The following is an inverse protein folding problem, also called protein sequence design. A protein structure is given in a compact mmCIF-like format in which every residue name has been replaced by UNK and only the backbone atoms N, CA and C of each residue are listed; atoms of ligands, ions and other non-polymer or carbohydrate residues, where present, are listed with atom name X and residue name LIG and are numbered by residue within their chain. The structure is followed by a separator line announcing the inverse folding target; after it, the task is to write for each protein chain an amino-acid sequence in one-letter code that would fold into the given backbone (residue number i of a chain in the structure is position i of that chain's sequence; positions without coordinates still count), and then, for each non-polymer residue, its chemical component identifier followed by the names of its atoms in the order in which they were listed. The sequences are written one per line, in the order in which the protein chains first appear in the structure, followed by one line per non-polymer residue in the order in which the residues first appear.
data_IF_879750316371
#
_entry.id   IF_879750316371
#
_cell.length_a   1.000
_cell.length_b   1.000
_cell.length_c   1.000
_cell.angle_alpha   90.00
_cell.angle_beta   90.00
_cell.angle_gamma   90.00
#
_symmetry.space_group_name_H-M   'P 1'
#
loop_
_entity.id
_entity.type
_entity.pdbx_description
1 polymer ?
#
# COMPACT_ATOMS: atom_id res chain seq x y z
N UNK A 1 26.34 19.73 -4.40
CA UNK A 1 26.55 20.61 -3.26
C UNK A 1 26.05 19.87 -2.52
N UNK A 2 26.95 20.23 -1.32
CA UNK A 2 27.50 19.75 -0.14
C UNK A 2 26.74 19.66 0.96
N UNK A 3 26.04 18.87 1.81
CA UNK A 3 25.56 18.29 2.68
C UNK A 3 26.43 18.96 4.46
N UNK A 4 26.08 20.39 4.12
CA UNK A 4 26.47 21.10 5.23
C UNK A 4 25.33 21.78 5.65
N UNK A 5 25.12 21.18 6.96
CA UNK A 5 24.06 21.82 8.20
C UNK A 5 22.77 21.68 8.29
N UNK A 6 22.53 20.64 8.24
CA UNK A 6 21.08 19.86 8.45
C UNK A 6 21.05 20.20 10.26
N UNK A 7 21.62 19.80 10.66
CA UNK A 7 21.99 19.56 12.36
C UNK A 7 22.11 21.11 12.97
N UNK A 8 21.09 22.43 12.56
CA UNK A 8 21.11 23.22 13.47
C UNK A 8 21.50 22.96 15.06
N UNK A 9 22.61 22.81 15.54
CA UNK A 9 22.70 22.98 17.61
C UNK A 9 21.21 23.44 17.94
N UNK A 10 20.48 23.84 17.81
CA UNK A 10 19.34 24.70 18.43
C UNK A 10 17.86 24.06 18.04
N UNK A 11 18.10 22.96 16.89
CA UNK A 11 16.77 22.15 16.27
C UNK A 11 16.25 21.16 17.30
N UNK A 12 15.31 21.27 18.22
CA UNK A 12 14.71 19.94 18.87
C UNK A 12 13.67 19.14 17.41
N UNK A 13 13.94 18.41 17.63
CA UNK A 13 12.66 17.25 17.19
C UNK A 13 11.88 16.52 17.90
N UNK A 14 10.65 16.15 18.16
CA UNK A 14 9.64 15.56 18.73
C UNK A 14 10.15 14.14 18.16
N UNK A 15 10.27 13.91 17.00
CA UNK A 15 10.49 12.28 16.41
C UNK A 15 11.60 12.24 15.57
N UNK A 16 12.08 11.07 15.21
CA UNK A 16 13.40 10.89 14.12
C UNK A 16 12.94 9.65 13.85
N UNK A 17 12.60 9.86 12.51
CA UNK A 17 12.56 8.59 11.50
C UNK A 17 13.60 8.26 10.40
N UNK A 18 14.08 7.26 10.92
CA UNK A 18 15.56 6.73 10.23
C UNK A 18 14.67 6.10 8.99
N UNK A 19 15.73 6.71 7.26
CA UNK A 19 15.14 6.20 6.25
C UNK A 19 13.74 6.67 5.25
N UNK A 20 14.08 7.36 4.31
CA UNK A 20 13.10 8.32 3.66
C UNK A 20 11.98 7.40 2.78
N UNK A 21 11.91 6.01 2.61
CA UNK A 21 11.38 5.16 2.47
C UNK A 21 10.04 5.95 2.51
N UNK A 22 8.38 4.81 1.73
CA UNK A 22 7.28 4.63 1.86
C UNK A 22 6.64 4.66 3.41
N UNK A 23 7.78 3.93 4.31
CA UNK A 23 7.18 3.68 5.40
C UNK A 23 6.87 4.75 6.02
N UNK A 24 8.14 5.89 6.30
CA UNK A 24 8.36 6.55 6.94
C UNK A 24 8.01 8.15 6.72
N UNK A 25 7.67 8.13 5.06
CA UNK A 25 6.66 9.23 4.51
C UNK A 25 5.52 8.41 5.00
N UNK A 26 4.90 7.32 5.02
CA UNK A 26 3.60 7.31 5.29
C UNK A 26 3.90 7.51 6.40
N UNK A 27 4.33 6.78 7.44
CA UNK A 27 3.95 7.38 9.24
C UNK A 27 4.14 8.53 9.20
N UNK A 28 4.93 9.55 8.86
CA UNK A 28 5.47 11.33 9.26
C UNK A 28 4.35 11.89 8.79
N UNK A 29 3.57 11.51 7.65
CA UNK A 29 2.01 12.34 6.68
C UNK A 29 1.17 11.74 8.44
N UNK A 30 1.05 10.37 8.61
CA UNK A 30 -0.23 10.03 9.91
C UNK A 30 0.18 11.08 11.10
N UNK A 31 1.64 10.86 11.41
CA UNK A 31 1.56 11.48 12.92
C UNK A 31 1.33 13.36 12.65
N UNK A 32 1.89 13.90 11.27
CA UNK A 32 1.15 14.79 10.87
C UNK A 32 -0.06 15.49 10.98
N UNK A 33 -0.85 14.76 10.47
CA UNK A 33 -2.16 14.52 10.33
C UNK A 33 -3.17 15.13 11.92
N UNK A 34 -2.39 13.97 12.73
CA UNK A 34 -2.98 13.68 14.17
C UNK A 34 -2.07 15.00 15.16
N UNK A 35 -1.23 15.01 15.03
CA UNK A 35 -0.75 15.76 16.29
C UNK A 35 0.42 17.06 14.97
N UNK A 36 -0.85 18.32 14.21
CA UNK A 36 -0.05 19.16 13.56
C UNK A 36 1.06 20.12 13.62
N UNK A 37 1.53 20.39 15.16
CA UNK A 37 2.64 20.98 15.43
C UNK A 37 3.64 20.00 15.99
N UNK A 38 3.77 18.90 15.85
CA UNK A 38 4.98 17.67 15.82
C UNK A 38 6.00 18.18 14.43
N UNK A 39 7.39 17.88 15.47
CA UNK A 39 8.34 18.52 14.68
C UNK A 39 9.10 16.58 14.13
N UNK A 40 9.08 16.55 12.88
CA UNK A 40 9.58 15.39 12.43
C UNK A 40 11.08 15.55 11.92
N UNK A 41 12.08 14.64 12.27
CA UNK A 41 13.08 14.67 11.52
C UNK A 41 13.28 13.72 10.64
N UNK A 42 13.63 13.32 9.28
CA UNK A 42 13.48 11.95 8.53
C UNK A 42 14.79 11.96 8.22
N UNK A 43 15.79 11.15 8.56
CA UNK A 43 16.88 10.97 8.27
C UNK A 43 17.62 9.95 6.92
N UNK A 44 17.73 10.79 5.92
CA UNK A 44 18.36 9.38 4.57
C UNK A 44 19.59 9.36 4.14
N UNK A 45 19.93 8.24 4.17
CA UNK A 45 21.20 7.98 3.87
C UNK A 45 21.40 8.33 2.19
N UNK A 46 20.89 8.40 1.38
CA UNK A 46 21.50 8.43 -0.26
C UNK A 46 20.46 9.88 -0.47
N UNK A 47 21.16 10.03 -1.55
CA UNK A 47 20.72 11.59 -1.44
C UNK A 47 19.56 12.02 -1.81
N UNK A 48 18.48 11.39 -2.04
CA UNK A 48 16.99 11.83 -2.59
C UNK A 48 16.34 10.33 -2.12
N UNK A 49 15.09 10.62 -1.33
CA UNK A 49 13.98 9.56 -0.73
C UNK A 49 13.60 8.80 -2.07
N UNK A 50 13.25 7.50 -1.20
CA UNK A 50 12.53 6.44 -2.35
C UNK A 50 13.34 5.70 -3.09
N UNK A 51 14.63 5.72 -2.71
CA UNK A 51 15.59 5.17 -3.60
C UNK A 51 15.95 3.91 -3.50
N UNK A 52 15.36 3.17 -2.36
CA UNK A 52 15.76 1.97 -2.04
C UNK A 52 14.40 0.65 -2.81
N UNK A 53 14.40 0.11 -1.20
CA UNK A 53 13.15 -1.03 -1.51
C UNK A 53 12.26 0.04 -2.06
N UNK A 54 11.54 1.48 -1.88
CA UNK A 54 10.69 2.37 -2.38
C UNK A 54 10.77 2.40 -4.10
N UNK A 55 11.97 2.35 -4.76
CA UNK A 55 12.76 2.58 -5.72
C UNK A 55 11.97 1.89 -6.89
N UNK A 56 11.73 2.40 -8.58
CA UNK A 56 11.13 2.02 -9.54
C UNK A 56 11.74 0.65 -9.96
N UNK A 57 12.85 0.65 -9.59
CA UNK A 57 13.87 -0.40 -10.13
C UNK A 57 13.71 -1.73 -9.08
N UNK A 58 13.11 -1.51 -7.76
CA UNK A 58 13.36 -2.07 -6.33
C UNK A 58 12.05 -2.75 -6.08
N UNK A 59 10.52 -2.18 -6.48
CA UNK A 59 9.45 -2.21 -6.02
C UNK A 59 9.21 -2.39 -7.53
N UNK A 60 7.36 -3.16 -7.63
CA UNK A 60 6.78 -3.43 -8.73
C UNK A 60 5.76 -2.51 -8.80
N UNK A 61 5.80 -1.52 -7.33
CA UNK A 61 4.27 -0.32 -7.28
C UNK A 61 3.16 -0.86 -7.28
N UNK A 62 2.49 -1.99 -7.03
CA UNK A 62 1.26 -2.22 -7.35
C UNK A 62 0.45 -2.06 -6.12
N UNK A 63 -0.79 -1.24 -6.11
CA UNK A 63 -1.46 -1.69 -4.81
C UNK A 63 -2.54 -2.09 -5.44
N UNK A 64 -3.24 -3.33 -4.74
CA UNK A 64 -4.06 -4.20 -5.47
C UNK A 64 -4.91 -4.69 -3.97
N UNK A 65 -6.13 -5.14 -4.43
CA UNK A 65 -6.84 -5.61 -3.16
C UNK A 65 -7.16 -6.86 -2.64
N UNK A 66 -6.02 -7.79 -3.13
CA UNK A 66 -5.06 -9.25 -2.95
C UNK A 66 -6.27 -9.64 -4.27
N UNK A 67 -7.18 -9.48 -5.15
CA UNK A 67 -7.37 -10.33 -6.49
C UNK A 67 -6.60 -11.22 -7.24
N UNK A 68 -5.49 -10.03 -7.19
CA UNK A 68 -4.25 -10.75 -8.49
C UNK A 68 -3.15 -12.22 -7.85
N UNK A 69 -3.47 -11.72 -6.54
CA UNK A 69 -2.58 -12.82 -6.29
C UNK A 69 -2.58 -14.26 -5.49
N UNK A 70 -2.88 -14.97 -6.39
CA UNK A 70 -3.51 -16.70 -6.02
C UNK A 70 -2.89 -17.59 -4.62
N UNK A 71 -1.70 -16.96 -4.46
CA UNK A 71 -1.02 -17.37 -3.21
C UNK A 71 -1.49 -17.14 -1.54
N UNK A 72 -2.66 -15.44 -2.06
CA UNK A 72 -3.25 -15.63 -0.70
C UNK A 72 -4.32 -16.53 -0.31
N UNK A 73 -4.64 -17.02 -1.58
CA UNK A 73 -6.32 -17.92 -1.29
C UNK A 73 -5.66 -19.55 -1.12
N UNK A 74 -4.73 -20.15 -0.59
CA UNK A 74 -4.25 -21.40 -0.50
C UNK A 74 -5.41 -22.55 -0.35
N UNK A 75 -5.64 -23.56 -0.47
CA UNK A 75 -6.26 -24.86 0.32
C UNK A 75 -5.57 -25.01 1.13
N UNK A 76 -6.84 -25.16 2.02
CA UNK A 76 -6.35 -26.29 3.24
C UNK A 76 -6.11 -28.28 2.79
N UNK A 77 -5.85 -28.76 4.30
CA UNK A 77 -5.68 -30.24 4.15
C UNK A 77 -7.41 -30.93 3.77
N UNK A 78 -8.39 -30.29 3.76
CA UNK A 78 -9.43 -30.60 3.40
C UNK A 78 -10.18 -30.07 2.09
N UNK A 79 -9.44 -29.01 1.07
CA UNK A 79 -9.32 -28.29 -0.17
C UNK A 79 -10.70 -27.61 -0.29
N UNK A 80 -10.68 -27.29 1.25
CA UNK A 80 -11.17 -25.92 1.28
C UNK A 80 -10.25 -24.43 1.27
N UNK A 81 -11.19 -23.15 0.57
CA UNK A 81 -10.27 -22.49 0.32
C UNK A 81 -9.94 -21.67 1.59
N UNK A 82 -8.61 -21.12 2.07
CA UNK A 82 -8.69 -20.22 2.83
C UNK A 82 -8.46 -18.53 2.56
N UNK A 83 -9.71 -17.73 2.47
CA UNK A 83 -9.98 -16.59 2.19
C UNK A 83 -9.40 -15.39 3.31
N UNK A 84 -9.05 -15.54 4.17
CA UNK A 84 -8.84 -14.49 5.49
C UNK A 84 -7.39 -13.38 5.51
N UNK A 85 -6.89 -14.06 4.87
CA UNK A 85 -5.13 -13.07 4.03
C UNK A 85 -5.77 -12.43 3.05
N UNK A 86 -6.31 -13.01 2.02
CA UNK A 86 -7.06 -11.96 1.07
C UNK A 86 -8.15 -11.29 1.52
N UNK A 87 -8.72 -11.15 2.20
CA UNK A 87 -9.49 -10.44 3.12
C UNK A 87 -8.72 -9.12 4.11
N UNK A 88 -7.78 -9.69 4.64
CA UNK A 88 -7.19 -8.71 5.70
C UNK A 88 -6.12 -7.69 4.27
N UNK A 89 -5.69 -8.23 3.83
CA UNK A 89 -5.09 -7.47 2.37
C UNK A 89 -5.84 -6.47 1.57
N UNK A 90 -7.11 -6.93 0.94
CA UNK A 90 -8.16 -5.83 1.21
C UNK A 90 -8.87 -5.14 1.59
N UNK A 91 -8.75 -4.90 3.04
CA UNK A 91 -8.86 -4.41 4.07
C UNK A 91 -7.74 -3.20 3.97
N UNK A 92 -6.66 -3.56 4.12
CA UNK A 92 -5.76 -2.90 4.67
C UNK A 92 -5.29 -1.87 3.14
N UNK A 93 -5.45 -2.63 1.86
CA UNK A 93 -5.62 -1.34 0.53
C UNK A 93 -7.14 -0.55 0.91
N UNK A 94 -8.12 -0.93 1.10
CA UNK A 94 -9.20 0.23 1.14
C UNK A 94 -8.92 0.92 2.17
N UNK A 95 -8.03 0.77 3.72
CA UNK A 95 -7.99 1.92 4.22
C UNK A 95 -6.75 2.77 3.75
N UNK A 96 -5.68 2.57 2.89
CA UNK A 96 -4.90 3.18 2.21
C UNK A 96 -5.24 3.91 1.08
N UNK A 97 -6.47 3.56 0.23
CA UNK A 97 -7.20 4.04 -0.50
C UNK A 97 -8.26 5.61 0.10
N UNK A 98 -9.05 4.86 1.42
CA UNK A 98 -9.47 5.72 2.25
C UNK A 98 -8.73 6.79 2.63
N UNK A 99 -7.36 6.91 3.31
CA UNK A 99 -6.45 7.89 3.52
C UNK A 99 -6.24 8.91 2.02
N UNK A 100 -5.65 8.01 1.11
CA UNK A 100 -5.12 9.26 0.43
C UNK A 100 -6.17 9.82 -0.65
N UNK A 101 -7.46 9.30 -0.48
CA UNK A 101 -9.01 10.17 -0.56
C UNK A 101 -8.95 11.47 0.41
N UNK A 102 -8.82 11.03 1.27
CA UNK A 102 -8.65 12.61 2.47
C UNK A 102 -7.98 13.24 2.25
N UNK A 103 -6.46 12.62 2.31
CA UNK A 103 -5.15 13.49 2.12
C UNK A 103 -5.51 14.44 0.66
N UNK A 104 -6.44 14.09 -0.50
CA UNK A 104 -5.84 14.64 -1.55
C UNK A 104 -7.32 15.61 -1.62
N UNK A 105 -8.55 15.24 -0.73
CA UNK A 105 -9.40 15.82 -0.74
C UNK A 105 -9.06 17.35 0.38
N UNK A 106 -7.90 17.50 0.97
CA UNK A 106 -7.69 18.52 1.63
C UNK A 106 -6.06 18.88 0.95
N UNK A 107 -6.09 18.29 -0.23
CA UNK A 107 -5.04 19.07 -1.14
C UNK A 107 -3.67 19.05 -0.61
N UNK A 108 -3.56 18.07 0.16
CA UNK A 108 -1.94 17.52 1.01
C UNK A 108 -1.06 16.43 -0.08
N UNK A 109 -2.20 15.86 -0.90
CA UNK A 109 -1.57 14.86 -2.07
C UNK A 109 -2.16 15.42 -3.47
N UNK A 110 -2.00 14.75 -4.44
CA UNK A 110 -1.92 14.63 -5.63
C UNK A 110 -1.94 13.41 -6.32
N UNK A 111 -3.06 12.20 -6.07
CA UNK A 111 -2.93 11.08 -6.32
C UNK A 111 -2.63 11.03 -7.82
N UNK A 112 -3.39 11.95 -8.54
CA UNK A 112 -2.71 11.12 -10.23
C UNK A 112 -1.28 11.27 -10.75
N UNK A 113 -0.67 11.99 -10.11
CA UNK A 113 0.95 12.05 -9.75
C UNK A 113 1.41 10.17 -9.40
N UNK A 114 0.85 9.69 -9.09
CA UNK A 114 1.50 8.47 -8.05
C UNK A 114 0.48 7.15 -8.49
N UNK A 115 -0.54 7.36 -8.53
CA UNK A 115 -1.56 6.09 -8.70
C UNK A 115 -2.19 6.38 -10.13
N UNK A 116 -2.52 4.72 -10.89
CA UNK A 116 -2.69 5.30 -12.30
C UNK A 116 -3.58 3.50 -12.25
N UNK A 117 -4.87 3.02 -12.49
CA UNK A 117 -5.44 2.63 -13.07
C UNK A 117 -5.14 1.11 -13.73
N UNK A 118 -4.64 0.35 -13.71
CA UNK A 118 -4.22 -0.85 -14.58
C UNK A 118 -5.48 -1.87 -14.76
N UNK A 119 -5.73 -2.74 -15.57
CA UNK A 119 -6.71 -3.70 -15.39
C UNK A 119 -5.56 -5.03 -15.13
N UNK A 120 -6.28 -6.22 -14.62
CA UNK A 120 -5.46 -6.74 -14.34
C UNK A 120 -5.70 -8.22 -14.97
N UNK A 121 -5.22 -9.27 -15.36
CA UNK A 121 -5.57 -10.21 -16.26
C UNK A 121 -4.66 -11.43 -15.45
N UNK A 122 -5.38 -12.37 -15.11
CA UNK A 122 -4.83 -13.62 -14.42
C UNK A 122 -5.24 -15.02 -15.16
N UNK A 123 -4.26 -15.70 -16.36
CA UNK A 123 -5.13 -16.88 -16.77
C UNK A 123 -4.40 -18.42 -16.21
N UNK A 124 -5.57 -19.46 -15.80
CA UNK A 124 -4.46 -20.72 -15.82
C UNK A 124 -4.85 -21.56 -16.66
N UNK A 125 -3.96 -22.91 -16.60
CA UNK A 125 -4.06 -23.85 -17.52
C UNK A 125 -4.10 -24.89 -16.79
N UNK A 126 -5.35 -26.11 -17.22
CA UNK A 126 -5.55 -27.55 -16.49
C UNK A 126 -6.79 -27.57 -15.86
N UNK A 127 -7.40 -28.51 -15.85
CA UNK A 127 -8.70 -28.70 -15.03
C UNK A 127 -8.85 -28.09 -13.26
N UNK A 128 -8.07 -28.48 -12.95
CA UNK A 128 -7.73 -28.70 -11.74
C UNK A 128 -7.18 -27.34 -11.53
N UNK A 129 -6.37 -26.33 -11.94
CA UNK A 129 -6.53 -24.57 -12.13
C UNK A 129 -8.05 -24.32 -12.07
N UNK A 130 -8.14 -24.50 -13.35
CA UNK A 130 -9.66 -24.04 -13.27
C UNK A 130 -10.58 -23.93 -12.47
N UNK A 131 -10.64 -25.16 -12.07
CA UNK A 131 -11.60 -25.22 -10.94
C UNK A 131 -11.40 -24.37 -9.63
N UNK A 132 -10.20 -24.42 -9.22
CA UNK A 132 -9.12 -23.48 -7.90
C UNK A 132 -9.87 -22.20 -8.28
N UNK A 133 -9.66 -21.64 -9.65
CA UNK A 133 -9.74 -19.94 -10.05
C UNK A 133 -11.50 -20.43 -9.76
N UNK A 134 -12.44 -20.88 -10.33
CA UNK A 134 -14.03 -20.48 -10.23
C UNK A 134 -14.17 -20.97 -8.81
N UNK A 135 -13.85 -21.68 -7.84
CA UNK A 135 -14.15 -21.44 -6.64
C UNK A 135 -13.06 -20.30 -5.53
N UNK A 136 -12.15 -19.92 -6.21
CA UNK A 136 -11.59 -18.84 -5.73
C UNK A 136 -12.41 -17.34 -6.03
N UNK A 137 -12.78 -17.56 -6.92
CA UNK A 137 -13.75 -16.42 -8.33
C UNK A 137 -15.25 -16.15 -6.65
N UNK A 138 -15.77 -17.11 -6.80
CA UNK A 138 -17.06 -17.33 -6.12
C UNK A 138 -16.87 -16.93 -4.44
N UNK A 139 -15.60 -17.54 -3.60
CA UNK A 139 -15.38 -16.95 -2.39
C UNK A 139 -15.42 -15.57 -2.28
N UNK A 140 -14.56 -14.91 -2.89
CA UNK A 140 -14.24 -13.60 -3.15
C UNK A 140 -15.47 -12.76 -3.53
N UNK A 141 -15.82 -13.23 -4.16
CA UNK A 141 -17.29 -12.41 -4.42
C UNK A 141 -18.29 -11.71 -3.67
N UNK A 142 -17.99 -13.01 -2.17
CA UNK A 142 -19.25 -12.68 -1.23
C UNK A 142 -18.91 -11.76 -0.29
N UNK A 143 -17.34 -11.65 -0.44
CA UNK A 143 -17.02 -10.76 0.25
C UNK A 143 -16.44 -8.99 -0.33
N UNK A 144 -16.64 -9.54 -1.59
CA UNK A 144 -16.53 -7.89 -2.24
C UNK A 144 -17.63 -8.11 -3.24
N UNK A 145 -18.63 -7.94 -2.40
CA UNK A 145 -19.76 -7.22 -3.08
C UNK A 145 -19.70 -5.77 -3.85
N UNK A 146 -20.02 -5.84 -4.97
CA UNK A 146 -20.28 -3.99 -5.40
C UNK A 146 -20.52 -3.49 -4.75
N UNK A 147 -19.30 -2.04 -4.61
CA UNK A 147 -19.66 -0.95 -3.47
C UNK A 147 -20.63 -0.24 -3.89
N UNK A 148 -21.56 0.13 -3.19
CA UNK A 148 -22.81 0.80 -3.92
C UNK A 148 -22.81 1.72 -4.88
N UNK A 149 -21.63 2.07 -5.16
CA UNK A 149 -20.85 3.49 -5.91
C UNK A 149 -20.25 2.73 -6.90
N UNK A 150 -19.91 1.26 -7.22
CA UNK A 150 -20.36 1.14 -9.12
C UNK A 150 -21.82 1.01 -9.65
N UNK A 151 -21.40 2.00 -11.31
CA UNK A 151 -22.64 2.37 -11.58
C UNK A 151 -23.10 1.02 -12.47
#
# INVERSE_FOLDING_TARGET
MTSKNILNKNNSYDAILVGAGIMSGTLALLIAEILPAIKILIIEKLNKPGRESTGAFNNAGTGHAANCELNYTPLDENGDLQIDKALSINRSFENSMSLWASLYSKGKIDIKKFLKFIPHISFVTGTENISFLKKRFKACLLYTSPSPRDP
#
